data_IF_325132973403
#
_entry.id   IF_325132973403
#
_cell.length_a   1.000
_cell.length_b   1.000
_cell.length_c   1.000
_cell.angle_alpha   90.00
_cell.angle_beta   90.00
_cell.angle_gamma   90.00
#
_symmetry.space_group_name_H-M   'P 1'
#
loop_
_entity.id
_entity.type
_entity.pdbx_description
1 polymer ?
#
# COMPACT_ATOMS: atom_id res chain seq x y z
N UNK A 1 -11.20 8.14 4.83
CA UNK A 1 -11.75 8.34 5.97
C UNK A 1 -10.72 7.92 6.91
N UNK A 2 -10.57 9.06 7.97
CA UNK A 2 -9.39 8.69 9.35
C UNK A 2 -9.90 8.72 10.18
N UNK A 3 -9.78 8.18 11.42
CA UNK A 3 -10.39 7.99 12.76
C UNK A 3 -9.14 8.18 13.95
N UNK A 4 -8.95 8.78 14.35
CA UNK A 4 -7.80 9.04 15.94
C UNK A 4 -8.74 8.83 17.32
N UNK A 5 -8.33 8.13 18.11
CA UNK A 5 -8.73 7.88 19.34
C UNK A 5 -7.46 7.63 20.49
N UNK A 6 -7.67 9.18 21.74
CA UNK A 6 -6.80 8.78 22.77
C UNK A 6 -7.90 8.38 23.52
N UNK A 7 -6.83 7.47 24.31
CA UNK A 7 -7.60 6.87 25.40
C UNK A 7 -6.31 7.44 26.66
N UNK A 8 -6.89 8.10 27.42
CA UNK A 8 -6.12 8.91 29.21
C UNK A 8 -4.66 8.98 28.65
N UNK A 9 -4.37 9.46 27.40
CA UNK A 9 -3.10 9.60 26.89
C UNK A 9 -2.09 8.67 26.93
N UNK A 10 -2.75 7.57 27.32
CA UNK A 10 -2.36 6.09 27.22
C UNK A 10 -2.08 5.17 26.16
N UNK A 11 -3.30 5.14 25.05
CA UNK A 11 -3.66 4.23 24.15
C UNK A 11 -4.19 5.20 22.83
N UNK A 12 -3.24 5.16 22.20
CA UNK A 12 -3.85 5.76 21.28
C UNK A 12 -3.91 5.04 19.79
N UNK A 13 -5.59 5.07 19.57
CA UNK A 13 -5.58 4.28 18.45
C UNK A 13 -5.78 5.27 16.70
N UNK A 14 -5.23 4.40 15.94
CA UNK A 14 -5.78 5.25 14.80
C UNK A 14 -6.26 4.12 13.47
N UNK A 15 -7.42 4.74 13.06
CA UNK A 15 -7.48 4.31 11.59
C UNK A 15 -7.84 4.59 10.73
N UNK A 16 -7.75 4.00 9.31
CA UNK A 16 -8.31 5.52 8.49
C UNK A 16 -8.33 4.11 7.12
N UNK A 17 -9.63 4.28 6.05
CA UNK A 17 -9.44 3.50 5.09
C UNK A 17 -9.83 4.72 3.91
N UNK A 18 -8.76 3.79 2.79
CA UNK A 18 -8.58 5.19 1.20
C UNK A 18 -9.28 4.18 0.57
N UNK A 19 -9.65 5.22 -0.25
CA UNK A 19 -10.91 4.38 -2.04
C UNK A 19 -9.98 5.27 -2.95
N UNK A 20 -9.35 4.38 -3.55
CA UNK A 20 -8.47 4.60 -5.55
C UNK A 20 -8.99 4.22 -6.07
N UNK A 21 -9.12 5.11 -7.39
CA UNK A 21 -9.41 4.80 -8.37
C UNK A 21 -8.66 4.43 -9.64
N UNK A 22 -8.23 3.79 -10.68
CA UNK A 22 -7.60 4.01 -11.80
C UNK A 22 -8.09 3.18 -12.92
N UNK A 23 -8.22 4.06 -14.20
CA UNK A 23 -8.67 3.55 -15.87
C UNK A 23 -7.71 2.67 -16.27
N UNK A 24 -6.35 2.00 -15.92
CA UNK A 24 -5.21 1.22 -16.73
C UNK A 24 -6.06 -0.02 -15.94
N UNK A 25 -6.81 -0.30 -15.04
CA UNK A 25 -7.32 -1.72 -14.49
C UNK A 25 -8.69 -2.13 -15.30
N UNK A 26 -8.76 -3.45 -15.22
CA UNK A 26 -10.30 -3.74 -16.19
C UNK A 26 -11.29 -3.13 -15.21
N UNK A 27 -12.13 -3.01 -16.30
CA UNK A 27 -13.89 -2.36 -15.88
C UNK A 27 -14.23 -2.62 -14.61
N UNK A 28 -13.92 -3.91 -13.82
CA UNK A 28 -14.27 -4.03 -12.44
C UNK A 28 -13.66 -4.11 -11.55
N UNK A 29 -12.42 -3.71 -11.47
CA UNK A 29 -10.96 -3.70 -10.97
C UNK A 29 -10.40 -2.46 -10.40
N UNK A 30 -10.99 -0.85 -11.40
CA UNK A 30 -10.65 0.35 -11.64
C UNK A 30 -10.43 0.59 -9.44
N UNK A 31 -11.71 0.33 -9.00
CA UNK A 31 -11.79 0.67 -7.20
C UNK A 31 -10.88 -0.27 -6.32
N UNK A 32 -9.96 0.09 -5.67
CA UNK A 32 -9.63 -0.66 -4.61
C UNK A 32 -10.23 -0.12 -3.45
N UNK A 33 -9.98 -0.47 -1.91
CA UNK A 33 -9.90 -0.21 -0.84
C UNK A 33 -8.55 -0.51 0.00
N UNK A 34 -8.12 0.64 0.82
CA UNK A 34 -6.85 0.40 1.41
C UNK A 34 -6.86 0.69 2.73
N UNK A 35 -7.49 -0.30 3.63
CA UNK A 35 -7.27 -0.10 5.24
C UNK A 35 -5.63 0.25 5.72
N UNK A 36 -5.92 0.93 6.72
CA UNK A 36 -4.91 1.15 7.95
C UNK A 36 -4.84 0.96 9.83
N UNK A 37 -4.59 0.71 9.91
CA UNK A 37 -4.77 0.64 11.26
C UNK A 37 -3.49 0.58 11.95
N UNK A 38 -3.49 1.47 13.37
CA UNK A 38 -2.35 1.49 14.21
C UNK A 38 -2.78 1.76 15.87
N UNK A 39 -2.13 0.99 17.05
CA UNK A 39 -2.10 1.57 17.90
C UNK A 39 -1.18 1.15 18.14
N UNK A 40 -0.43 2.21 19.62
CA UNK A 40 0.36 2.96 20.26
C UNK A 40 -0.15 2.82 22.03
N UNK A 41 0.95 2.64 22.81
CA UNK A 41 0.74 2.26 23.82
C UNK A 41 1.77 2.80 24.71
N UNK A 42 1.83 4.00 25.45
CA UNK A 42 2.65 4.36 26.49
C UNK A 42 2.60 3.73 27.60
N UNK A 43 3.47 2.99 27.50
CA UNK A 43 3.88 2.18 28.66
C UNK A 43 4.43 3.16 30.01
N UNK A 44 4.82 3.96 29.39
CA UNK A 44 5.51 5.26 30.86
C UNK A 44 4.71 5.67 31.48
N UNK A 45 3.33 6.21 30.49
CA UNK A 45 2.09 6.35 31.41
C UNK A 45 1.75 5.25 32.51
N UNK A 46 2.15 4.01 32.33
CA UNK A 46 1.31 2.69 33.25
C UNK A 46 2.43 3.18 35.05
N UNK A 47 1.25 2.79 36.04
CA UNK A 47 2.02 2.84 37.38
C UNK A 47 3.65 1.84 37.78
N UNK A 48 3.10 0.99 37.03
CA UNK A 48 4.07 -0.01 37.27
C UNK A 48 5.47 0.18 36.56
N UNK A 49 5.38 0.99 35.55
CA UNK A 49 6.26 1.73 34.60
C UNK A 49 7.31 3.21 35.33
N UNK A 50 6.08 3.84 35.79
CA UNK A 50 6.20 5.07 36.30
C UNK A 50 7.23 5.69 37.44
N UNK A 51 7.05 4.57 38.31
CA UNK A 51 7.94 4.62 39.47
C UNK A 51 9.24 4.29 39.48
N UNK A 52 10.02 4.37 37.90
CA UNK A 52 10.75 3.40 37.42
C UNK A 52 11.64 4.77 36.82
N UNK A 53 12.74 5.72 37.80
CA UNK A 53 13.56 6.73 37.24
C UNK A 53 14.06 6.74 36.27
N UNK A 54 14.69 5.64 35.71
CA UNK A 54 15.62 5.22 34.58
C UNK A 54 14.73 5.31 33.83
N UNK A 55 13.06 5.53 33.70
CA UNK A 55 12.69 5.34 32.04
C UNK A 55 11.87 6.65 32.37
N UNK A 56 12.06 7.37 31.16
CA UNK A 56 11.32 8.52 30.86
C UNK A 56 9.89 8.37 29.53
N UNK A 57 10.65 7.50 28.80
CA UNK A 57 9.55 7.49 27.51
C UNK A 57 9.33 5.44 27.57
N UNK A 58 8.33 5.18 27.25
CA UNK A 58 8.23 3.91 26.55
C UNK A 58 7.47 3.55 25.82
N UNK A 59 7.17 3.37 24.78
CA UNK A 59 5.99 3.27 23.73
C UNK A 59 5.92 2.41 22.89
N UNK A 60 5.04 1.74 23.29
CA UNK A 60 4.92 0.13 22.05
C UNK A 60 3.80 1.17 21.35
N UNK A 61 4.31 0.77 19.71
CA UNK A 61 3.57 0.63 18.38
C UNK A 61 3.49 -0.30 17.79
N UNK A 62 2.06 -0.83 17.35
CA UNK A 62 1.96 -1.63 16.48
C UNK A 62 0.96 -1.02 15.32
N UNK A 63 1.67 -1.90 13.57
CA UNK A 63 0.95 -0.87 12.97
C UNK A 63 0.29 -1.99 11.78
N UNK A 64 -0.88 -1.46 10.82
CA UNK A 64 -0.79 -2.60 9.61
C UNK A 64 -1.28 -1.39 8.72
N UNK A 65 -1.12 -1.94 7.79
CA UNK A 65 -1.69 -1.17 6.72
C UNK A 65 -1.46 -1.40 5.23
N UNK A 66 -2.55 -1.17 4.34
CA UNK A 66 -1.84 -1.75 2.79
C UNK A 66 -1.90 -0.55 1.65
N UNK A 67 -1.03 -0.60 1.15
CA UNK A 67 -0.44 0.77 -0.06
C UNK A 67 -0.65 -0.48 -1.12
N UNK A 68 -0.44 0.57 -2.45
CA UNK A 68 -1.25 0.29 -3.79
C UNK A 68 0.10 0.78 -4.94
N UNK A 69 0.30 -0.05 -5.60
CA UNK A 69 1.07 0.23 -6.54
C UNK A 69 0.36 0.28 -7.88
N UNK A 70 0.41 1.44 -8.76
CA UNK A 70 -0.50 1.55 -10.43
C UNK A 70 0.89 1.92 -11.24
N UNK A 71 1.97 2.49 -10.42
CA UNK A 71 2.72 3.31 -11.39
C UNK A 71 3.49 2.04 -12.77
N UNK A 72 3.79 2.38 -14.02
CA UNK A 72 4.77 1.83 -15.35
C UNK A 72 3.15 0.81 -16.10
N UNK A 73 1.67 0.99 -15.56
CA UNK A 73 1.11 0.44 -16.25
C UNK A 73 0.05 1.64 -17.26
N UNK A 74 0.37 1.73 -18.85
CA UNK A 74 -0.38 2.17 -19.89
C UNK A 74 -1.82 2.75 -20.08
N UNK A 75 -2.65 3.30 -20.28
CA UNK A 75 -4.23 3.21 -19.83
C UNK A 75 -4.91 2.55 -20.65
N UNK A 76 -4.10 2.22 -21.60
CA UNK A 76 -5.10 0.58 -22.58
C UNK A 76 -4.14 -0.86 -22.07
N UNK A 77 -3.76 -0.88 -20.69
CA UNK A 77 -3.04 -1.89 -20.57
C UNK A 77 -3.75 -3.25 -20.27
N UNK A 78 -4.85 -2.87 -19.92
CA UNK A 78 -6.11 -3.79 -19.96
C UNK A 78 -7.07 -4.08 -20.96
N UNK A 79 -6.54 -3.72 -22.04
CA UNK A 79 -6.88 -3.37 -23.13
C UNK A 79 -6.40 -4.35 -24.61
N UNK A 80 -7.57 -4.97 -24.97
CA UNK A 80 -6.81 -5.57 -26.81
C UNK A 80 -6.42 -4.53 -27.35
N UNK A 81 -5.21 -4.04 -27.94
CA UNK A 81 -5.05 -3.65 -29.08
C UNK A 81 -4.54 -4.15 -30.33
N UNK A 82 -4.96 -3.18 -31.27
CA UNK A 82 -4.39 -3.99 -32.86
C UNK A 82 -3.98 -2.99 -33.31
N UNK A 83 -2.85 -2.98 -34.54
CA UNK A 83 -1.77 -2.04 -35.21
C UNK A 83 -1.77 -2.47 -36.67
N UNK A 84 -1.67 -1.75 -37.47
CA UNK A 84 -0.90 -2.29 -38.56
C UNK A 84 -0.18 -2.61 -38.77
N UNK A 85 -0.36 -4.14 -39.17
CA UNK A 85 1.02 -5.62 -39.26
C UNK A 85 1.34 -5.53 -40.66
N UNK A 86 1.69 -5.26 -41.36
CA UNK A 86 2.04 -5.50 -42.85
C UNK A 86 0.79 -4.66 -43.92
N UNK A 87 1.27 -5.28 -45.10
CA UNK A 87 0.05 -4.90 -46.02
C UNK A 87 -0.37 -6.38 -47.29
N UNK A 88 -1.51 -6.01 -47.42
CA UNK A 88 -2.29 -7.55 -48.06
C UNK A 88 -2.65 -7.11 -49.32
N UNK A 89 -2.17 -7.70 -50.83
CA UNK A 89 -3.05 -7.31 -52.21
C UNK A 89 -4.34 -8.43 -52.28
N UNK A 90 -5.06 -6.55 -52.47
CA UNK A 90 -6.80 -7.26 -53.32
C UNK A 90 -6.92 -6.37 -54.20
N UNK A 91 -7.74 -6.54 -55.38
CA UNK A 91 -8.34 -5.98 -56.09
C UNK A 91 -6.98 -5.11 -56.77
N UNK A 92 -6.10 -4.88 -56.63
CA UNK A 92 -4.88 -4.05 -57.72
C UNK A 92 -4.24 -3.70 -56.79
N UNK A 93 -4.43 -3.14 -55.27
CA UNK A 93 -3.82 -2.27 -54.67
C UNK A 93 -3.27 -3.17 -53.37
N UNK A 94 -2.31 -2.65 -53.09
CA UNK A 94 -1.96 -3.24 -51.66
C UNK A 94 -2.64 -2.63 -50.72
N UNK A 95 -3.36 -2.61 -49.62
CA UNK A 95 -4.54 -2.65 -48.43
C UNK A 95 -3.40 -2.86 -46.75
N UNK A 96 -3.35 -1.89 -46.17
CA UNK A 96 -3.45 -2.04 -44.87
C UNK A 96 -3.63 -3.57 -43.76
N UNK A 97 -2.97 -4.30 -43.75
CA UNK A 97 -3.38 -5.14 -42.96
C UNK A 97 -3.20 -4.70 -41.51
N UNK A 98 -4.37 -5.44 -40.43
CA UNK A 98 -4.19 -5.00 -38.74
C UNK A 98 -4.27 -6.35 -37.93
N UNK A 99 -3.09 -6.29 -37.20
CA UNK A 99 -3.02 -7.51 -36.09
C UNK A 99 -2.48 -6.94 -34.83
N UNK A 100 -3.52 -7.72 -34.11
CA UNK A 100 -2.92 -7.60 -32.54
C UNK A 100 -1.91 -7.45 -32.41
N UNK A 101 -1.79 -6.54 -31.70
CA UNK A 101 -0.28 -6.03 -30.65
C UNK A 101 -0.42 -6.80 -29.49
N UNK A 102 -1.46 -6.65 -28.69
CA UNK A 102 -1.78 -6.96 -27.29
C UNK A 102 -3.09 -7.34 -27.29
N UNK A 103 -2.89 -9.08 -26.02
CA UNK A 103 -3.96 -9.64 -25.72
C UNK A 103 -4.75 -8.55 -24.63
N UNK A 104 -6.12 -9.25 -24.37
CA UNK A 104 -6.59 -8.08 -23.54
C UNK A 104 -6.77 -8.91 -22.21
N UNK A 105 -6.54 -8.10 -20.72
CA UNK A 105 -6.70 -8.64 -19.40
C UNK A 105 -7.62 -7.75 -18.71
N UNK A 106 -8.39 -8.47 -18.90
CA UNK A 106 -9.95 -7.80 -18.05
C UNK A 106 -9.82 -8.30 -16.21
N UNK A 107 -8.63 -8.86 -15.95
CA UNK A 107 -8.74 -9.41 -14.18
C UNK A 107 -7.51 -8.44 -13.63
N UNK A 108 -6.79 -7.56 -14.62
CA UNK A 108 -5.75 -6.20 -14.29
C UNK A 108 -6.01 -5.85 -13.46
N UNK A 109 -5.97 -6.14 -12.10
CA UNK A 109 -5.68 -5.05 -10.96
C UNK A 109 -5.02 -4.24 -9.99
N UNK A 110 -5.07 -4.19 -8.77
CA UNK A 110 -3.94 -3.55 -8.27
C UNK A 110 -2.89 -4.53 -7.71
N UNK A 111 -1.78 -3.71 -7.82
CA UNK A 111 -0.41 -4.73 -6.89
C UNK A 111 -0.77 -4.15 -5.45
N UNK A 112 -1.16 -4.97 -4.44
CA UNK A 112 -1.24 -4.29 -2.75
C UNK A 112 0.15 -5.08 -2.06
N UNK A 113 0.64 -4.16 -1.42
CA UNK A 113 1.69 -3.98 -0.07
C UNK A 113 1.21 -4.24 1.04
N UNK A 114 0.79 -5.40 1.81
CA UNK A 114 0.88 -5.10 3.41
C UNK A 114 1.63 -4.89 3.69
N UNK A 115 2.28 -4.15 5.02
CA UNK A 115 2.95 -3.91 5.66
C UNK A 115 2.41 -4.08 7.43
N UNK A 116 3.14 -4.92 7.93
CA UNK A 116 2.77 -5.10 9.71
C UNK A 116 4.21 -4.64 9.74
N UNK A 117 4.02 -3.73 11.13
CA UNK A 117 5.24 -2.99 11.72
C UNK A 117 4.94 -3.15 13.57
N UNK A 118 6.17 -3.50 13.99
CA UNK A 118 6.28 -3.10 15.46
C UNK A 118 7.30 -2.42 15.94
N UNK A 119 7.02 -1.07 16.75
CA UNK A 119 8.07 -0.58 17.48
C UNK A 119 8.06 -0.50 18.74
N UNK A 120 8.94 -0.10 18.86
CA UNK A 120 9.25 0.38 20.44
C UNK A 120 10.39 1.44 20.22
N UNK A 121 9.52 2.34 21.04
CA UNK A 121 10.49 3.69 21.45
C UNK A 121 10.75 3.71 22.62
N UNK A 122 12.07 4.12 23.25
CA UNK A 122 12.40 4.11 24.66
C UNK A 122 13.49 5.37 24.62
N UNK A 123 13.13 6.16 25.73
CA UNK A 123 13.77 7.19 26.71
C UNK A 123 14.11 7.15 27.81
N UNK A 124 15.44 7.09 28.42
CA UNK A 124 15.96 6.84 29.48
C UNK A 124 16.93 7.84 29.77
N UNK A 125 17.14 7.99 31.24
CA UNK A 125 17.90 8.96 31.98
C UNK A 125 18.00 10.49 31.58
N UNK A 126 16.61 10.90 31.93
CA UNK A 126 15.95 12.15 31.61
C UNK A 126 15.70 12.47 30.04
N UNK A 127 16.05 11.30 28.90
CA UNK A 127 16.23 11.65 27.74
C UNK A 127 17.59 12.03 27.70
N UNK A 128 18.57 11.53 27.73
CA UNK A 128 19.93 11.24 27.71
C UNK A 128 20.14 9.80 26.59
N UNK A 129 19.74 9.20 26.57
CA UNK A 129 19.56 8.01 25.92
C UNK A 129 18.04 7.77 25.32
N UNK A 130 18.25 7.66 23.91
CA UNK A 130 16.37 7.54 23.24
C UNK A 130 17.59 6.81 21.93
N UNK A 131 15.81 6.42 21.45
CA UNK A 131 15.83 5.29 20.37
C UNK A 131 14.26 4.56 20.17
N UNK A 132 14.76 4.37 18.50
CA UNK A 132 13.41 3.26 18.25
C UNK A 132 13.89 2.18 17.72
N UNK A 133 13.50 0.85 17.85
CA UNK A 133 13.35 -0.74 17.13
C UNK A 133 12.33 -0.65 16.69
N UNK A 134 12.82 -0.49 15.72
CA UNK A 134 11.55 -0.92 14.39
C UNK A 134 11.58 -2.39 13.94
N UNK A 135 10.77 -3.15 13.97
CA UNK A 135 10.39 -4.63 13.03
C UNK A 135 9.34 -4.67 11.93
N UNK A 136 9.65 -4.76 10.91
CA UNK A 136 8.73 -4.84 10.10
C UNK A 136 8.92 -5.94 9.12
N UNK A 137 7.60 -6.27 8.29
CA UNK A 137 6.94 -7.24 7.36
C UNK A 137 6.58 -6.89 6.35
N UNK A 138 6.91 -6.93 5.25
CA UNK A 138 6.00 -6.59 3.78
C UNK A 138 6.24 -7.26 2.97
N UNK A 139 4.86 -8.30 2.51
CA UNK A 139 4.35 -8.95 1.57
C UNK A 139 3.30 -8.41 0.41
N UNK A 140 3.78 -8.37 -0.81
CA UNK A 140 2.90 -7.63 -2.16
C UNK A 140 2.19 -8.90 -2.43
N UNK A 141 0.99 -8.75 -2.92
CA UNK A 141 -0.01 -9.91 -3.43
C UNK A 141 0.04 -8.73 -4.54
N UNK A 142 -0.67 -9.75 -5.50
CA UNK A 142 -1.10 -9.65 -7.04
C UNK A 142 -0.15 -8.66 -8.08
N UNK A 143 1.07 -9.06 -7.90
CA UNK A 143 2.37 -8.68 -8.03
C UNK A 143 2.47 -8.08 -9.71
N UNK A 144 2.10 -7.23 -10.61
CA UNK A 144 2.12 -6.86 -12.34
C UNK A 144 3.61 -7.51 -12.28
N UNK A 145 3.50 -8.00 -13.32
CA UNK A 145 4.47 -8.69 -13.73
C UNK A 145 4.88 -9.07 -15.77
N UNK A 146 5.83 -8.27 -16.23
CA UNK A 146 5.52 -8.63 -17.79
C UNK A 146 4.21 -8.16 -18.43
N UNK A 147 4.21 -6.82 -18.36
CA UNK A 147 3.56 -5.72 -19.47
C UNK A 147 4.26 -4.46 -20.01
#
# INVERSE_FOLDING_TARGET
MRVNYDFKEKILFQASVRRDGSSVFGKNKEWGYFPAASVAWRLSEEEFIKNIAFINDLKLRVRYGETVNAFGLGAYTALRLYNKSGTYYSGGTFESAFRSTQGANPDLQWEVTATKNICVDYGFLKGKISGSIDLYEKITTDMIFGY
#
